data_IF_783311917203
#
_entry.id   IF_783311917203
#
_cell.length_a   1.000
_cell.length_b   1.000
_cell.length_c   1.000
_cell.angle_alpha   90.00
_cell.angle_beta   90.00
_cell.angle_gamma   90.00
#
_symmetry.space_group_name_H-M   'P 1'
#
loop_
_entity.id
_entity.type
_entity.pdbx_description
1 polymer ?
#
# COMPACT_ATOMS: atom_id res chain seq x y z
N UNK A 1 -4.48 0.99 21.99
CA UNK A 1 -4.58 1.73 20.52
C UNK A 1 -3.41 1.71 20.08
N UNK A 2 -3.11 1.20 18.48
CA UNK A 2 -1.99 1.02 18.26
C UNK A 2 -1.73 2.24 17.23
N UNK A 3 -0.57 2.64 17.25
CA UNK A 3 -0.03 3.57 16.22
C UNK A 3 0.82 3.17 14.92
N UNK A 4 0.51 3.06 13.96
CA UNK A 4 1.15 2.49 12.80
C UNK A 4 1.65 3.61 12.02
N UNK A 5 2.66 3.59 11.22
CA UNK A 5 3.17 4.32 10.41
C UNK A 5 3.25 3.87 8.97
N UNK A 6 2.66 4.74 8.23
CA UNK A 6 2.38 3.93 6.84
C UNK A 6 3.82 3.97 5.66
N UNK A 7 4.59 3.38 6.20
CA UNK A 7 6.19 3.50 5.12
C UNK A 7 6.07 2.17 4.33
N UNK A 8 5.19 2.89 3.45
CA UNK A 8 5.09 2.51 1.97
C UNK A 8 5.64 2.67 1.03
N UNK A 9 6.11 3.97 0.89
CA UNK A 9 6.76 5.13 0.00
C UNK A 9 8.41 5.78 0.70
N UNK A 10 9.39 4.82 0.22
CA UNK A 10 10.81 5.35 0.85
C UNK A 10 11.20 6.26 0.33
N UNK A 11 10.45 7.26 -0.93
CA UNK A 11 11.07 8.45 -1.37
C UNK A 11 10.32 9.54 -0.23
N UNK A 12 9.63 9.30 0.26
CA UNK A 12 8.58 10.43 1.72
C UNK A 12 9.11 10.43 2.71
N UNK A 13 9.75 8.66 2.99
CA UNK A 13 9.87 8.46 4.30
C UNK A 13 11.36 9.08 4.94
N UNK A 14 10.87 9.75 6.15
CA UNK A 14 12.15 10.76 6.42
C UNK A 14 11.84 10.40 8.18
N UNK A 15 12.97 9.56 8.84
CA UNK A 15 13.12 9.72 10.47
C UNK A 15 12.55 10.70 11.15
N UNK A 16 13.01 12.08 10.53
CA UNK A 16 12.36 13.31 11.35
C UNK A 16 10.93 13.85 11.16
N UNK A 17 10.60 12.85 10.82
CA UNK A 17 8.59 12.84 10.62
C UNK A 17 8.20 12.08 11.71
N UNK A 18 8.85 10.95 11.35
CA UNK A 18 8.09 9.65 12.70
C UNK A 18 8.28 10.32 13.62
N UNK A 19 9.63 10.79 14.31
CA UNK A 19 9.64 11.81 15.53
C UNK A 19 9.08 12.65 15.75
N UNK A 20 8.32 13.72 14.96
CA UNK A 20 8.09 14.64 15.27
C UNK A 20 6.31 14.64 15.48
N UNK A 21 6.15 13.17 14.49
CA UNK A 21 4.64 12.82 15.10
C UNK A 21 4.43 12.13 16.81
N UNK A 22 6.06 11.43 16.83
CA UNK A 22 6.14 10.60 17.80
C UNK A 22 5.67 11.54 19.72
N UNK A 23 6.58 12.77 18.83
CA UNK A 23 6.80 13.60 19.99
C UNK A 23 5.27 14.72 20.29
N UNK A 24 4.63 14.79 19.09
CA UNK A 24 3.29 15.54 19.47
C UNK A 24 2.40 14.76 19.53
N UNK A 25 1.94 13.65 19.84
CA UNK A 25 0.91 13.00 20.15
C UNK A 25 0.44 12.86 21.36
N UNK A 26 1.63 13.09 22.27
CA UNK A 26 1.70 13.01 23.80
C UNK A 26 0.92 14.43 24.38
N UNK A 27 1.62 15.17 23.48
CA UNK A 27 1.27 16.79 23.49
C UNK A 27 -0.36 16.65 23.61
N UNK A 28 -0.91 16.29 22.53
CA UNK A 28 -2.56 16.45 22.15
C UNK A 28 -3.28 15.09 23.22
N UNK A 29 -2.50 14.79 23.99
CA UNK A 29 -2.83 13.90 24.63
C UNK A 29 -3.26 12.19 24.44
N UNK A 30 -2.43 11.92 23.28
CA UNK A 30 -2.97 10.72 22.36
C UNK A 30 -1.82 9.61 22.80
N UNK A 31 -2.08 8.20 23.32
CA UNK A 31 -1.22 7.02 24.01
C UNK A 31 -1.87 6.28 22.91
N UNK A 32 -0.41 5.14 22.90
CA UNK A 32 -0.75 4.32 22.43
C UNK A 32 0.25 2.84 23.37
N UNK A 33 -0.52 1.66 22.94
CA UNK A 33 0.28 0.87 23.06
C UNK A 33 1.20 0.19 22.84
N UNK A 34 1.19 -0.15 21.28
CA UNK A 34 2.06 -0.48 20.25
C UNK A 34 1.97 0.14 19.13
N UNK A 35 3.46 0.39 18.93
CA UNK A 35 4.32 0.91 17.97
C UNK A 35 4.22 -0.12 16.21
N UNK A 36 3.94 0.03 15.81
CA UNK A 36 4.07 -0.74 14.32
C UNK A 36 4.30 -0.29 13.38
N UNK A 37 4.94 -0.85 12.40
CA UNK A 37 5.47 -0.30 10.29
C UNK A 37 4.20 -0.91 9.43
N UNK A 38 4.28 -0.32 8.30
CA UNK A 38 3.39 -1.17 7.32
C UNK A 38 4.96 -2.17 6.71
N UNK A 39 6.06 -1.57 7.11
CA UNK A 39 7.05 -2.41 6.49
C UNK A 39 7.58 -4.00 7.24
N UNK A 40 7.06 -3.81 8.35
CA UNK A 40 6.76 -5.17 9.17
C UNK A 40 6.32 -6.52 8.84
N UNK A 41 5.42 -5.66 8.10
CA UNK A 41 4.32 -6.35 7.22
C UNK A 41 4.28 -7.02 5.94
N UNK A 42 5.34 -6.39 5.07
CA UNK A 42 5.46 -6.93 3.71
C UNK A 42 5.65 -8.50 3.15
N UNK A 43 6.44 -8.96 4.00
CA UNK A 43 6.12 -10.42 3.35
C UNK A 43 4.52 -11.00 2.79
N UNK A 44 3.74 -10.64 4.86
CA UNK A 44 2.43 -10.81 4.52
C UNK A 44 1.58 -10.42 3.40
N UNK A 45 2.29 -8.92 3.05
CA UNK A 45 1.26 -8.22 1.76
C UNK A 45 1.81 -8.94 0.81
N UNK A 46 2.74 -9.36 0.31
CA UNK A 46 3.42 -10.07 -0.50
C UNK A 46 2.48 -11.37 -0.39
N UNK A 47 2.70 -12.11 0.61
CA UNK A 47 1.87 -13.45 0.35
C UNK A 47 0.68 -13.25 -0.16
N UNK A 48 -0.21 -11.96 0.55
CA UNK A 48 -1.72 -11.82 0.27
C UNK A 48 -1.59 -11.61 -1.76
N UNK A 49 -0.61 -11.06 -2.16
CA UNK A 49 -0.87 -10.65 -3.18
C UNK A 49 -0.57 -12.23 -4.30
N UNK A 50 -0.05 -12.68 -3.90
CA UNK A 50 0.36 -14.52 -4.80
C UNK A 50 -1.57 -15.12 -4.54
N UNK A 51 -1.81 -14.95 -3.32
CA UNK A 51 -3.11 -15.56 -2.94
C UNK A 51 -3.63 -14.96 -4.04
N UNK A 52 -3.94 -13.40 -4.22
CA UNK A 52 -4.77 -12.63 -4.78
C UNK A 52 -4.95 -13.03 -6.74
N UNK A 53 -3.46 -13.23 -6.77
CA UNK A 53 -3.37 -13.58 -8.08
C UNK A 53 -3.67 -14.92 -8.28
N UNK A 54 -3.25 -15.78 -7.29
CA UNK A 54 -3.65 -17.26 -7.78
C UNK A 54 -5.42 -17.69 -8.10
N UNK A 55 -6.26 -16.86 -6.97
CA UNK A 55 -7.75 -16.79 -7.04
C UNK A 55 -8.31 -15.85 -8.47
N UNK A 56 -7.31 -15.53 -9.38
CA UNK A 56 -7.99 -14.57 -9.88
C UNK A 56 -8.37 -13.41 -9.86
N UNK A 57 -8.62 -12.53 -8.63
CA UNK A 57 -8.99 -11.50 -7.91
C UNK A 57 -7.82 -10.13 -8.16
N UNK A 58 -6.57 -10.58 -8.94
CA UNK A 58 -5.82 -9.56 -9.01
C UNK A 58 -5.34 -9.68 -10.72
N UNK A 59 -4.46 -9.06 -11.22
CA UNK A 59 -3.94 -9.38 -12.22
C UNK A 59 -2.38 -7.92 -12.22
N UNK A 60 -1.57 -8.46 -13.13
CA UNK A 60 -0.53 -7.33 -13.24
C UNK A 60 -0.33 -6.06 -14.94
N UNK A 61 -0.85 -5.39 -14.35
CA UNK A 61 -1.05 -4.31 -15.95
C UNK A 61 0.26 -2.94 -16.23
N UNK A 62 0.87 -3.78 -17.06
CA UNK A 62 1.71 -3.40 -17.66
C UNK A 62 1.39 -2.40 -18.69
N UNK A 63 0.08 -1.39 -18.85
CA UNK A 63 -0.63 -0.42 -19.35
C UNK A 63 0.35 1.00 -19.03
N UNK A 64 0.86 1.58 -20.07
CA UNK A 64 0.83 3.17 -19.82
C UNK A 64 0.18 3.69 -19.02
N UNK A 65 0.61 4.39 -17.81
CA UNK A 65 -0.50 4.99 -17.00
C UNK A 65 -1.24 6.17 -17.34
N UNK A 66 -1.15 7.00 -18.34
CA UNK A 66 -2.54 7.67 -19.00
C UNK A 66 -3.19 7.00 -19.73
N UNK A 67 -2.93 5.80 -20.79
CA UNK A 67 -4.02 4.93 -20.91
C UNK A 67 -4.57 4.00 -19.88
N UNK A 68 -4.15 3.26 -18.68
CA UNK A 68 -4.78 3.11 -17.75
C UNK A 68 -5.72 3.95 -16.99
N UNK A 69 -5.67 5.37 -17.11
CA UNK A 69 -6.39 6.35 -15.96
C UNK A 69 -7.68 6.77 -17.24
N UNK A 70 -6.92 7.25 -18.30
CA UNK A 70 -8.37 7.18 -19.13
C UNK A 70 -9.48 5.56 -19.30
N UNK A 71 -8.38 4.48 -19.41
CA UNK A 71 -9.40 3.38 -19.34
C UNK A 71 -10.30 3.56 -17.93
N UNK A 72 -9.83 3.65 -16.63
CA UNK A 72 -10.46 3.71 -15.27
C UNK A 72 -11.99 4.81 -15.51
N UNK A 73 -11.63 6.11 -15.90
CA UNK A 73 -12.81 6.90 -16.48
C UNK A 73 -13.50 6.60 -17.15
N UNK A 74 -13.56 5.85 -18.27
CA UNK A 74 -14.09 5.45 -19.16
C UNK A 74 -15.11 3.99 -18.93
N UNK A 75 -14.44 3.44 -17.59
CA UNK A 75 -15.22 1.94 -17.16
C UNK A 75 -14.74 0.95 -18.03
N UNK A 76 -13.43 1.05 -18.78
CA UNK A 76 -13.14 -0.08 -19.64
C UNK A 76 -12.20 -0.74 -19.28
N UNK A 77 -12.36 -2.06 -19.21
CA UNK A 77 -11.39 -3.15 -18.68
C UNK A 77 -9.97 -3.11 -19.25
N UNK A 78 -8.65 -2.87 -18.74
CA UNK A 78 -7.56 -3.00 -19.87
C UNK A 78 -7.24 -4.31 -20.32
N UNK A 79 -6.70 -4.61 -21.10
CA UNK A 79 -6.30 -5.72 -21.80
C UNK A 79 -5.47 -6.78 -21.54
N UNK A 80 -4.97 -6.18 -19.51
CA UNK A 80 -3.96 -6.94 -18.76
C UNK A 80 -5.05 -7.43 -18.04
N UNK A 81 -6.20 -7.42 -17.94
CA UNK A 81 -7.48 -7.63 -16.57
C UNK A 81 -7.72 -9.20 -16.63
N UNK A 82 -7.30 -9.85 -18.23
CA UNK A 82 -7.64 -11.81 -18.37
C UNK A 82 -6.40 -11.89 -18.25
N UNK A 83 -4.67 -11.67 -18.11
CA UNK A 83 -4.02 -12.04 -18.09
C UNK A 83 -4.25 -13.30 -17.39
N UNK A 84 -3.89 -14.39 -17.92
CA UNK A 84 -3.44 -15.91 -16.90
C UNK A 84 -2.04 -15.99 -16.55
N UNK A 85 -2.36 -16.48 -15.05
CA UNK A 85 -0.74 -16.69 -14.60
C UNK A 85 -0.02 -17.81 -15.09
N UNK A 86 0.70 -17.37 -16.10
CA UNK A 86 1.60 -18.23 -17.25
C UNK A 86 2.36 -19.07 -16.32
#
# INVERSE_FOLDING_TARGET
>A
MILRFDDTNPAKECTEFEQAILDDLPRLGVRWDVLSHTSDHFDSLLEFCDILLQKGLAYVDDTDPELMKAQRERREASICRDNSMS
#
